data_IF_061030431799
#
_entry.id   IF_061030431799
#
_cell.length_a   1.000
_cell.length_b   1.000
_cell.length_c   1.000
_cell.angle_alpha   90.00
_cell.angle_beta   90.00
_cell.angle_gamma   90.00
#
_symmetry.space_group_name_H-M   'P 1'
#
loop_
_entity.id
_entity.type
_entity.pdbx_description
1 polymer ?
#
# COMPACT_ATOMS: atom_id res chain seq x y z
N UNK A 1 -53.91 -14.63 27.87
CA UNK A 1 -53.27 -14.78 26.23
C UNK A 1 -52.96 -13.43 26.16
N UNK A 2 -51.40 -13.19 26.16
CA UNK A 2 -50.96 -12.38 25.97
C UNK A 2 -50.06 -12.24 24.34
N UNK A 3 -50.31 -11.38 24.09
CA UNK A 3 -49.69 -10.88 22.33
C UNK A 3 -48.43 -10.20 22.97
N UNK A 4 -46.92 -10.39 22.47
CA UNK A 4 -45.80 -9.31 21.92
C UNK A 4 -45.29 -10.13 20.74
N UNK A 5 -45.00 -10.14 19.54
CA UNK A 5 -44.61 -9.49 18.88
C UNK A 5 -43.06 -9.91 18.61
N UNK A 6 -42.68 -10.75 17.56
CA UNK A 6 -41.66 -10.44 16.77
C UNK A 6 -41.03 -9.14 16.67
N UNK A 7 -39.67 -9.06 16.73
CA UNK A 7 -38.74 -8.09 16.04
C UNK A 7 -37.27 -9.27 16.42
N UNK A 8 -36.61 -9.41 14.97
CA UNK A 8 -35.77 -9.98 14.57
C UNK A 8 -34.49 -8.48 14.70
N UNK A 9 -33.77 -8.27 16.14
CA UNK A 9 -32.98 -7.49 15.85
C UNK A 9 -31.70 -8.82 15.98
N UNK A 10 -31.25 -8.93 14.15
CA UNK A 10 -30.23 -9.28 13.22
C UNK A 10 -29.71 -8.41 14.13
N UNK A 11 -27.79 -8.68 14.71
CA UNK A 11 -27.22 -7.82 15.12
C UNK A 11 -26.70 -7.60 13.30
N UNK A 12 -26.43 -6.25 13.69
CA UNK A 12 -25.69 -5.51 12.43
C UNK A 12 -24.70 -5.92 12.25
N UNK A 13 -24.16 -7.06 11.14
CA UNK A 13 -23.20 -7.10 10.50
C UNK A 13 -22.32 -5.85 10.10
N UNK A 14 -21.43 -5.22 11.47
CA UNK A 14 -20.71 -4.32 11.38
C UNK A 14 -19.32 -4.96 10.72
N UNK A 15 -19.51 -5.09 9.39
CA UNK A 15 -18.47 -5.14 8.22
C UNK A 15 -18.12 -4.11 8.49
N UNK A 16 -16.88 -3.38 8.88
CA UNK A 16 -15.77 -2.08 8.78
C UNK A 16 -16.13 -1.60 7.51
N UNK A 17 -17.04 -0.76 7.84
CA UNK A 17 -17.05 0.16 6.31
C UNK A 17 -15.93 0.62 6.04
N UNK A 18 -14.96 -0.22 4.85
CA UNK A 18 -13.96 0.07 4.68
C UNK A 18 -13.47 0.94 4.18
N UNK A 19 -13.95 2.04 4.33
CA UNK A 19 -13.41 3.42 3.98
C UNK A 19 -12.18 3.45 4.30
N UNK A 20 -11.38 2.72 3.47
CA UNK A 20 -9.73 2.75 3.33
C UNK A 20 -9.36 4.00 2.50
N UNK A 21 -9.09 5.10 3.29
CA UNK A 21 -8.63 6.18 2.76
C UNK A 21 -7.08 5.73 2.48
N UNK A 22 -7.24 5.34 1.03
CA UNK A 22 -5.71 4.91 0.25
C UNK A 22 -5.09 6.11 -0.51
N UNK A 23 -5.86 7.38 -0.57
CA UNK A 23 -4.99 9.09 -0.38
C UNK A 23 -4.07 9.28 0.76
N UNK A 24 -4.10 8.97 1.66
CA UNK A 24 -3.56 9.41 2.98
C UNK A 24 -2.03 8.85 2.66
N UNK A 25 -1.61 8.13 2.05
CA UNK A 25 -0.24 7.65 2.16
C UNK A 25 0.65 8.52 1.36
N UNK A 26 -0.20 8.25 0.10
CA UNK A 26 0.69 9.57 -1.30
C UNK A 26 0.57 10.85 -0.86
N UNK A 27 -0.34 11.54 0.27
CA UNK A 27 -0.32 12.42 0.49
C UNK A 27 0.21 12.69 1.71
N UNK A 28 0.73 12.06 2.68
CA UNK A 28 1.05 12.13 3.88
C UNK A 28 2.95 11.97 3.25
N UNK A 29 3.15 10.69 2.27
CA UNK A 29 4.77 11.32 1.64
C UNK A 29 4.79 12.51 0.54
N UNK A 30 4.00 12.76 -0.17
CA UNK A 30 4.22 14.47 -0.42
C UNK A 30 4.17 15.74 0.01
N UNK A 31 3.67 15.04 1.77
CA UNK A 31 4.21 16.24 2.96
C UNK A 31 5.55 15.94 3.26
N UNK A 32 6.21 15.27 2.93
CA UNK A 32 7.36 15.03 4.09
C UNK A 32 8.40 16.10 3.09
N UNK A 33 9.23 17.21 3.52
CA UNK A 33 10.25 17.49 3.04
C UNK A 33 11.52 17.11 3.82
N UNK A 34 12.73 17.03 2.28
CA UNK A 34 13.72 16.34 1.81
C UNK A 34 14.76 17.41 2.05
N UNK A 35 14.58 18.97 2.15
CA UNK A 35 15.62 20.00 1.96
C UNK A 35 16.52 19.93 2.29
N UNK A 36 16.54 19.15 3.70
CA UNK A 36 17.85 19.13 4.71
C UNK A 36 18.34 17.74 4.74
N UNK A 37 18.09 17.05 3.86
CA UNK A 37 18.51 15.67 3.38
C UNK A 37 20.09 15.48 2.66
N UNK A 38 21.21 14.88 2.39
CA UNK A 38 21.93 14.89 2.01
C UNK A 38 21.65 14.40 0.55
N UNK A 39 23.00 14.50 -0.51
CA UNK A 39 22.57 13.86 -1.83
C UNK A 39 23.01 12.45 -1.64
N UNK A 40 23.85 12.02 -0.54
CA UNK A 40 23.86 10.55 -0.28
C UNK A 40 23.21 9.76 -0.05
N UNK A 41 22.30 10.31 1.30
CA UNK A 41 20.98 9.80 1.80
C UNK A 41 19.95 9.80 1.06
N UNK A 42 19.59 10.82 -0.25
CA UNK A 42 18.67 10.97 -1.15
C UNK A 42 18.97 9.10 -1.79
N UNK A 43 19.91 9.61 -2.49
CA UNK A 43 20.71 8.46 -3.50
C UNK A 43 20.23 6.52 -2.44
N UNK A 44 20.62 6.79 -0.98
CA UNK A 44 20.10 5.88 -0.66
C UNK A 44 18.58 5.31 -0.32
N UNK A 45 18.03 6.57 -0.31
CA UNK A 45 16.60 6.00 0.14
C UNK A 45 15.98 5.88 -1.28
N UNK A 46 16.56 6.42 -2.45
CA UNK A 46 16.12 6.09 -4.16
C UNK A 46 16.01 4.49 -4.05
N UNK A 47 17.09 4.14 -3.87
CA UNK A 47 18.01 2.73 -4.04
C UNK A 47 16.75 1.85 -2.98
N UNK A 48 16.37 2.33 -1.54
CA UNK A 48 15.34 1.64 -0.84
C UNK A 48 14.28 1.61 -1.68
N UNK A 49 13.69 2.97 -2.29
CA UNK A 49 12.44 2.81 -2.79
C UNK A 49 12.32 1.70 -4.18
N UNK A 50 13.72 1.22 -4.49
CA UNK A 50 13.50 0.63 -5.96
C UNK A 50 13.76 -1.15 -5.39
N UNK A 51 14.32 -1.20 -4.16
CA UNK A 51 14.59 -2.97 -3.58
C UNK A 51 13.29 -2.88 -2.96
N UNK A 52 12.32 -2.15 -2.65
CA UNK A 52 11.07 -1.67 -1.92
C UNK A 52 9.94 -2.40 -3.15
N UNK A 53 9.96 -1.95 -3.82
CA UNK A 53 9.00 -1.94 -5.38
C UNK A 53 9.63 -2.97 -5.55
N UNK A 54 10.53 -3.81 -5.99
CA UNK A 54 11.26 -5.44 -6.50
C UNK A 54 10.91 -6.17 -5.86
N UNK A 55 10.46 -5.79 -4.37
CA UNK A 55 10.22 -7.20 -3.18
C UNK A 55 8.70 -7.20 -3.40
N UNK A 56 7.78 -6.04 -3.54
CA UNK A 56 6.00 -5.76 -3.90
C UNK A 56 5.78 -6.92 -4.87
N UNK A 57 6.78 -6.27 -6.15
CA UNK A 57 6.08 -7.18 -7.25
C UNK A 57 6.16 -8.68 -7.13
N UNK A 58 7.44 -8.70 -6.83
CA UNK A 58 7.98 -10.44 -6.09
C UNK A 58 6.77 -10.66 -5.34
N UNK A 59 6.27 -10.11 -4.12
CA UNK A 59 4.82 -10.52 -3.57
C UNK A 59 3.90 -10.98 -4.32
N UNK A 60 3.80 -10.00 -5.10
CA UNK A 60 2.70 -10.33 -6.54
C UNK A 60 2.75 -11.40 -7.48
N UNK A 61 3.86 -11.78 -7.63
CA UNK A 61 4.26 -13.07 -8.14
C UNK A 61 4.13 -14.27 -7.78
N UNK A 62 4.24 -14.03 -6.38
CA UNK A 62 4.27 -15.27 -5.42
C UNK A 62 2.15 -15.23 -5.06
N UNK A 63 2.25 -14.40 -4.96
CA UNK A 63 0.16 -14.37 -4.77
C UNK A 63 -0.43 -14.99 -5.43
N UNK A 64 -0.12 -14.31 -6.71
CA UNK A 64 -0.84 -14.92 -8.27
C UNK A 64 -0.22 -16.36 -8.19
N UNK A 65 0.81 -17.10 -8.02
CA UNK A 65 0.87 -18.39 -7.92
C UNK A 65 0.48 -19.24 -6.66
N UNK A 66 0.31 -18.59 -5.86
CA UNK A 66 -0.42 -19.42 -4.36
C UNK A 66 -1.85 -19.29 -5.05
N UNK A 67 -2.48 -18.49 -5.75
CA UNK A 67 -3.72 -18.59 -6.60
C UNK A 67 -4.07 -19.49 -7.34
N UNK A 68 -3.40 -19.43 -8.62
CA UNK A 68 -3.31 -20.23 -9.46
C UNK A 68 -3.08 -21.90 -9.10
N UNK A 69 -2.49 -22.45 -8.18
CA UNK A 69 -2.07 -23.78 -7.38
C UNK A 69 -3.35 -23.93 -6.23
N UNK A 70 -3.92 -22.83 -6.08
CA UNK A 70 -5.06 -23.57 -4.87
C UNK A 70 -6.58 -23.95 -5.66
N UNK A 71 -6.48 -25.70 -5.92
CA UNK A 71 -7.11 -26.53 -6.07
C UNK A 71 -7.37 -26.70 -4.59
N UNK A 72 -8.22 -26.37 -3.80
CA UNK A 72 -9.35 -26.52 -3.14
C UNK A 72 -8.66 -26.45 -2.00
N UNK A 73 -7.55 -25.68 -1.29
CA UNK A 73 -7.01 -25.46 -0.04
C UNK A 73 -7.64 -24.50 1.06
N UNK A 74 -9.08 -24.98 1.64
CA UNK A 74 -9.70 -23.91 2.43
C UNK A 74 -9.21 -23.23 3.38
N UNK A 75 -7.74 -23.17 3.79
CA UNK A 75 -7.43 -22.90 5.02
C UNK A 75 -6.14 -21.85 5.40
N UNK A 76 -5.76 -21.52 3.82
CA UNK A 76 -4.55 -20.77 4.29
C UNK A 76 -4.28 -19.72 3.73
N UNK A 77 -5.30 -18.83 3.51
CA UNK A 77 -5.59 -17.29 3.55
C UNK A 77 -6.93 -17.21 3.12
N UNK A 78 -7.70 -15.77 3.89
CA UNK A 78 -8.97 -15.73 3.76
C UNK A 78 -9.18 -14.90 2.49
N UNK A 79 -10.15 -13.97 1.55
CA UNK A 79 -10.21 -14.09 0.49
C UNK A 79 -9.91 -12.25 0.61
N UNK A 80 -10.23 -11.99 1.67
CA UNK A 80 -10.38 -10.53 2.28
C UNK A 80 -8.83 -10.48 2.73
N UNK A 81 -8.39 -11.05 3.49
CA UNK A 81 -6.46 -10.81 3.81
C UNK A 81 -5.91 -10.33 2.28
N UNK A 82 -6.53 -11.55 0.86
CA UNK A 82 -5.32 -11.36 -0.09
C UNK A 82 -5.86 -9.69 -1.01
N UNK A 83 -7.27 -10.12 -0.38
CA UNK A 83 -8.03 -8.24 -1.05
C UNK A 83 -7.05 -7.12 -0.14
N UNK A 84 -6.92 -7.09 0.80
CA UNK A 84 -5.98 -5.80 1.42
C UNK A 84 -5.10 -6.06 0.92
N UNK A 85 -3.73 -7.63 0.82
CA UNK A 85 -2.50 -7.02 0.62
C UNK A 85 -2.47 -6.55 -0.57
N UNK A 86 -3.31 -7.18 -1.55
CA UNK A 86 -3.29 -6.76 -3.18
C UNK A 86 -3.36 -5.35 -3.44
N UNK A 87 -4.56 -4.51 -2.39
CA UNK A 87 -4.49 -3.14 -2.40
C UNK A 87 -3.53 -2.65 -1.88
N UNK A 88 -3.07 -2.85 -0.74
CA UNK A 88 -2.06 -2.73 -0.12
C UNK A 88 -0.18 -2.14 -1.02
N UNK A 89 -0.17 -3.45 -1.57
CA UNK A 89 0.66 -3.42 -2.45
C UNK A 89 0.44 -2.45 -4.17
N UNK A 90 -0.70 -2.53 -4.61
CA UNK A 90 -1.15 -1.34 -5.41
C UNK A 90 -1.19 -0.29 -4.98
N UNK A 91 -0.85 0.70 -3.75
CA UNK A 91 -0.87 1.58 -3.60
C UNK A 91 0.72 2.03 -3.41
N UNK A 92 1.45 0.79 -3.04
CA UNK A 92 2.96 1.41 -2.26
C UNK A 92 3.62 1.17 -3.51
N UNK A 93 3.53 0.86 -4.64
CA UNK A 93 4.10 0.92 -5.50
C UNK A 93 4.19 1.82 -6.17
N UNK A 94 3.28 2.46 -6.77
CA UNK A 94 2.97 3.76 -7.21
C UNK A 94 4.15 4.79 -6.60
N UNK A 95 3.37 4.69 -4.71
CA UNK A 95 3.85 5.84 -3.86
C UNK A 95 5.65 5.88 -3.63
N UNK A 96 5.83 4.89 -4.08
CA UNK A 96 7.46 4.38 -4.05
C UNK A 96 8.35 4.63 -5.06
N UNK A 97 7.17 4.81 -6.46
CA UNK A 97 7.57 5.19 -7.48
C UNK A 97 7.62 7.09 -7.49
N UNK A 98 7.11 7.64 -7.02
CA UNK A 98 6.42 8.84 -7.41
C UNK A 98 7.98 9.69 -6.10
N UNK A 99 7.76 9.35 -4.88
CA UNK A 99 8.97 9.40 -4.15
C UNK A 99 10.71 9.60 -5.06
N UNK A 100 10.49 8.59 -5.44
CA UNK A 100 11.52 8.42 -6.04
C UNK A 100 12.38 9.19 -7.22
N UNK A 101 10.96 9.44 -7.88
CA UNK A 101 11.24 10.38 -9.08
C UNK A 101 11.17 12.11 -8.02
N UNK A 102 10.28 12.05 -7.69
CA UNK A 102 10.28 13.40 -7.12
C UNK A 102 11.99 13.41 -6.62
N UNK A 103 12.48 12.93 -5.60
CA UNK A 103 14.07 13.06 -4.96
C UNK A 103 15.24 12.77 -5.99
N UNK A 104 14.78 12.41 -7.21
CA UNK A 104 15.57 12.32 -7.94
C UNK A 104 15.70 14.12 -9.47
N UNK A 105 14.77 14.48 -9.22
CA UNK A 105 14.30 15.78 -9.26
C UNK A 105 14.19 17.06 -8.90
N UNK A 106 14.66 16.58 -7.47
CA UNK A 106 14.93 17.72 -6.05
C UNK A 106 16.80 17.51 -6.48
N UNK A 107 17.44 16.44 -6.67
CA UNK A 107 19.09 16.36 -6.84
C UNK A 107 19.25 17.38 -8.16
N UNK A 108 18.46 17.01 -9.24
CA UNK A 108 18.64 17.31 -10.68
C UNK A 108 18.93 19.14 -10.33
N UNK A 109 17.55 19.41 -9.68
CA UNK A 109 17.72 20.71 -9.14
C UNK A 109 18.86 21.71 -8.73
N UNK A 110 19.17 21.02 -7.49
CA UNK A 110 20.20 21.28 -6.58
C UNK A 110 21.51 20.99 -7.36
N UNK A 111 21.94 20.28 -8.17
CA UNK A 111 23.48 20.34 -9.03
C UNK A 111 23.39 21.64 -9.93
N UNK A 112 21.98 21.82 -10.81
CA UNK A 112 21.44 23.04 -11.25
C UNK A 112 21.96 24.10 -10.79
N UNK A 113 22.02 24.35 -9.60
CA UNK A 113 21.80 25.67 -8.51
C UNK A 113 23.30 25.72 -7.86
N UNK A 114 24.48 24.78 -7.78
CA UNK A 114 25.29 25.05 -7.75
C UNK A 114 26.30 24.78 -8.85
N UNK A 115 26.06 24.95 -10.02
CA UNK A 115 27.28 25.12 -11.20
C UNK A 115 26.64 26.79 -11.58
#
# INVERSE_FOLDING_TARGET
MANADTTTEACPDLLPASDIHYSMMAGALAGISFDDMSDEDCLTLMYCCDESRNGLCHCLSVLSNVLSNAKTTAEVTSPQEIAHTLSAISHLVPALTDLSRYLLTDLQQRRIVVN
#
